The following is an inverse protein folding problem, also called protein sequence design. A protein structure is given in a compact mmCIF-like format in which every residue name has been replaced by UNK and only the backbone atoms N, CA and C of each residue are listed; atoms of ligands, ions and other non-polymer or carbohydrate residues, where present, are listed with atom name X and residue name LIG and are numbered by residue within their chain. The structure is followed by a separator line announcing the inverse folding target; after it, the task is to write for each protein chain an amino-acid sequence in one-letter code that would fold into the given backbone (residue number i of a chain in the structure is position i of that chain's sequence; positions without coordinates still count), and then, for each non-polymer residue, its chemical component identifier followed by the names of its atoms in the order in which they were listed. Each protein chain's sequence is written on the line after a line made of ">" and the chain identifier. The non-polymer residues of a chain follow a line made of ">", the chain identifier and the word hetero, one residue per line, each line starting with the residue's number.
data_IF_575578175203
#
_entry.id   IF_575578175203
#
_cell.length_a   1.000
_cell.length_b   1.000
_cell.length_c   1.000
_cell.angle_alpha   90.00
_cell.angle_beta   90.00
_cell.angle_gamma   90.00
#
_symmetry.space_group_name_H-M   'P 1'
#
loop_
_entity.id
_entity.type
_entity.pdbx_description
1 polymer ?
#
# COMPACT_ATOMS: atom_id res chain seq x y z
N UNK A 1 -13.12 6.12 -8.94
CA UNK A 1 -11.93 7.27 -8.30
C UNK A 1 -10.92 7.30 -9.41
N UNK A 2 -10.80 6.38 -10.25
CA UNK A 2 -9.65 6.26 -11.45
C UNK A 2 -9.47 7.31 -12.41
N UNK A 3 -11.03 8.23 -12.88
CA UNK A 3 -10.80 8.96 -13.73
C UNK A 3 -10.38 10.40 -13.22
N UNK A 4 -10.16 10.61 -11.91
CA UNK A 4 -9.56 12.22 -11.06
C UNK A 4 -8.29 12.12 -11.44
N UNK A 5 -7.41 10.85 -12.02
CA UNK A 5 -6.18 11.30 -12.18
C UNK A 5 -4.85 11.02 -10.92
N UNK A 6 -5.92 10.17 -9.55
CA UNK A 6 -5.58 10.37 -8.49
C UNK A 6 -3.91 9.52 -8.20
N UNK A 7 -2.87 10.83 -8.00
CA UNK A 7 -1.54 10.54 -7.42
C UNK A 7 -0.87 9.38 -7.02
N UNK A 8 -1.70 9.04 -5.79
CA UNK A 8 -1.40 7.86 -4.70
C UNK A 8 -2.77 7.90 -3.92
N UNK A 9 -3.32 6.49 -3.39
CA UNK A 9 -4.17 6.38 -2.69
C UNK A 9 -3.05 6.12 -1.19
N UNK A 10 -3.56 6.32 0.09
CA UNK A 10 -2.89 7.00 1.16
C UNK A 10 -3.67 5.32 2.13
N UNK A 11 -2.83 4.65 2.84
CA UNK A 11 -3.13 3.61 3.63
C UNK A 11 -4.98 3.81 3.82
N UNK A 12 -5.27 3.32 2.64
CA UNK A 12 -6.58 2.38 2.29
C UNK A 12 -7.52 1.63 3.81
N UNK A 13 -6.46 1.01 3.75
CA UNK A 13 -6.77 -0.25 4.92
C UNK A 13 -5.70 0.16 6.24
N UNK A 14 -6.22 -0.72 7.12
CA UNK A 14 -5.68 -0.34 8.58
C UNK A 14 -3.71 -0.66 8.26
N UNK A 15 -2.47 -0.19 8.85
CA UNK A 15 -1.62 -0.60 8.39
C UNK A 15 -1.06 -2.00 8.34
N UNK A 16 -1.53 -2.93 10.00
CA UNK A 16 -1.64 -4.11 10.15
C UNK A 16 -1.89 -4.90 9.05
N UNK A 17 -3.08 -4.47 7.74
CA UNK A 17 -3.63 -5.20 7.08
C UNK A 17 -2.82 -5.62 5.66
N UNK A 18 -1.62 -5.94 5.66
CA UNK A 18 -0.91 -6.03 4.67
C UNK A 18 -1.72 -7.18 3.30
N UNK A 19 -2.90 -7.61 3.59
CA UNK A 19 -3.41 -8.44 2.72
C UNK A 19 -4.50 -7.72 2.01
N UNK A 20 -4.84 -7.02 3.15
CA UNK A 20 -5.81 -5.77 2.54
C UNK A 20 -5.41 -5.35 1.60
N UNK A 21 -4.20 -4.40 2.23
CA UNK A 21 -3.08 -3.52 0.75
C UNK A 21 -2.90 -4.13 -0.12
N UNK A 22 -2.63 -5.31 -0.04
CA UNK A 22 -2.88 -6.22 -1.80
C UNK A 22 -3.52 -6.47 -2.18
N UNK A 23 -5.07 -6.49 -1.55
CA UNK A 23 -5.91 -6.68 -2.67
C UNK A 23 -6.41 -5.32 -3.28
N UNK A 24 -6.12 -4.58 -2.35
CA UNK A 24 -6.48 -3.41 -2.80
C UNK A 24 -5.32 -2.75 -4.41
N UNK A 25 -4.29 -2.91 -4.13
CA UNK A 25 -3.33 -2.99 -5.05
C UNK A 25 -3.32 -3.78 -6.75
N UNK A 26 -4.37 -4.75 -6.15
CA UNK A 26 -4.75 -5.49 -7.36
C UNK A 26 -5.51 -5.00 -7.63
N UNK A 27 -7.10 -4.59 -7.14
CA UNK A 27 -8.42 -3.94 -7.56
C UNK A 27 -8.18 -2.75 -8.39
N UNK A 28 -7.02 -1.93 -8.45
CA UNK A 28 -7.37 -0.70 -8.57
C UNK A 28 -5.45 -0.03 -9.39
N UNK A 29 -5.95 0.76 -9.99
CA UNK A 29 -5.03 0.80 -11.06
C UNK A 29 -3.75 2.70 -10.25
N UNK A 30 -4.70 2.85 -9.13
CA UNK A 30 -4.04 3.96 -8.54
C UNK A 30 -3.04 3.40 -7.62
N UNK A 31 -2.09 3.96 -8.16
CA UNK A 31 -0.88 3.83 -6.78
C UNK A 31 -0.85 3.26 -5.33
N UNK A 32 -0.63 2.66 -4.91
CA UNK A 32 -1.15 2.44 -2.83
C UNK A 32 0.45 3.46 -2.40
N UNK A 33 -0.08 3.88 -1.28
CA UNK A 33 1.07 4.50 -0.46
C UNK A 33 0.85 3.93 0.90
N UNK A 34 1.64 3.66 1.55
CA UNK A 34 1.96 2.88 2.92
C UNK A 34 3.32 2.63 3.63
N UNK A 35 3.36 2.43 4.85
CA UNK A 35 4.65 2.19 5.44
C UNK A 35 5.28 3.16 6.70
N UNK A 36 4.31 4.35 6.67
CA UNK A 36 4.55 5.35 7.95
C UNK A 36 4.38 4.83 9.06
N UNK A 37 3.30 4.16 8.99
CA UNK A 37 3.26 3.30 10.68
C UNK A 37 4.05 2.32 10.71
N UNK A 38 5.24 1.83 10.15
CA UNK A 38 6.28 0.72 9.90
C UNK A 38 7.06 1.04 10.84
N UNK A 39 7.67 -0.22 11.29
CA UNK A 39 9.08 0.40 12.65
C UNK A 39 9.97 -0.52 12.46
N UNK A 40 10.41 -1.19 11.62
CA UNK A 40 11.02 -2.53 11.75
C UNK A 40 11.33 -2.74 10.30
N UNK A 41 12.47 -2.98 9.98
CA UNK A 41 12.73 -3.72 8.51
C UNK A 41 11.76 -5.04 7.74
N UNK A 42 11.68 -5.64 9.17
CA UNK A 42 10.33 -6.75 8.85
C UNK A 42 9.24 -6.35 8.15
N UNK A 43 8.31 -5.36 8.71
CA UNK A 43 7.62 -4.72 8.28
C UNK A 43 7.58 -4.50 7.02
N UNK A 44 8.65 -3.60 6.55
CA UNK A 44 9.09 -3.44 5.14
C UNK A 44 9.52 -4.01 4.23
N UNK A 45 9.98 -5.03 4.47
CA UNK A 45 10.32 -6.27 3.97
C UNK A 45 8.89 -6.92 3.61
N UNK A 46 8.05 -7.36 4.11
CA UNK A 46 6.81 -8.06 4.03
C UNK A 46 5.79 -7.24 3.39
N UNK A 47 5.35 -6.21 3.27
CA UNK A 47 5.07 -4.79 2.32
C UNK A 47 5.75 -5.40 0.79
N UNK A 48 6.94 -5.38 1.06
CA UNK A 48 7.69 -5.20 -0.59
C UNK A 48 7.72 -6.75 -0.88
N UNK A 49 8.04 -7.62 -0.52
CA UNK A 49 7.94 -9.26 -0.86
C UNK A 49 6.14 -9.48 -1.53
N UNK A 50 5.18 -8.68 -0.85
CA UNK A 50 4.35 -8.88 -1.10
C UNK A 50 3.09 -8.05 -1.83
N UNK A 51 4.51 -7.03 -2.22
CA UNK A 51 3.48 -6.14 -3.22
C UNK A 51 2.04 -5.40 -2.87
N UNK A 52 2.31 -5.21 -1.60
CA UNK A 52 1.28 -4.41 -0.71
C UNK A 52 1.21 -2.88 -1.13
N UNK A 53 2.33 -2.13 -1.57
CA UNK A 53 2.57 -1.08 -2.26
C UNK A 53 3.14 -0.34 -3.33
N UNK A 54 2.93 0.46 -3.78
CA UNK A 54 3.52 0.88 -5.06
C UNK A 54 4.58 2.18 -4.75
N UNK A 55 4.46 3.05 -3.48
CA UNK A 55 5.29 4.05 -2.86
C UNK A 55 5.27 3.70 -1.45
N UNK A 56 6.82 3.09 -0.89
CA UNK A 56 6.53 3.06 0.69
C UNK A 56 7.67 4.62 1.20
N UNK A 57 6.72 5.05 2.23
CA UNK A 57 7.08 6.06 3.28
C UNK A 57 7.96 5.95 4.26
#
# INVERSE_FOLDING_TARGET
>A
MEKYDIFWFEEPVNPDDYEGHKLISQATTIPIATGENEYTRYGFRDLIENRCAAIIQ
#
